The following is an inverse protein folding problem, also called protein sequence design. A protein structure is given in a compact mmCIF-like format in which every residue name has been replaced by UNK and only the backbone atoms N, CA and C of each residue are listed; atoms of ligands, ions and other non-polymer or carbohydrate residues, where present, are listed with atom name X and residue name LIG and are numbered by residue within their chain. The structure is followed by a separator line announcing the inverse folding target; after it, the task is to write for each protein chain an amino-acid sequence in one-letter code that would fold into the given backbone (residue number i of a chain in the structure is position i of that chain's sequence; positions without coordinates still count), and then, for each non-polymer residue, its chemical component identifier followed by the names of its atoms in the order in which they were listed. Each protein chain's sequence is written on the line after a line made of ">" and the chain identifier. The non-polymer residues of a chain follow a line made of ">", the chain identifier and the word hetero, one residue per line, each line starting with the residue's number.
data_IF_857388571770
#
_entry.id   IF_857388571770
#
_cell.length_a   1.000
_cell.length_b   1.000
_cell.length_c   1.000
_cell.angle_alpha   90.00
_cell.angle_beta   90.00
_cell.angle_gamma   90.00
#
_symmetry.space_group_name_H-M   'P 1'
#
loop_
_entity.id
_entity.type
_entity.pdbx_description
1 polymer ?
#
# COMPACT_ATOMS: atom_id res chain seq x y z
N UNK A 1 61.71 -3.19 -0.98
CA UNK A 1 61.22 -2.66 -1.53
C UNK A 1 60.51 -3.96 -3.04
N UNK A 2 59.16 -4.52 -2.45
CA UNK A 2 58.06 -5.29 -2.92
C UNK A 2 57.03 -5.08 -2.52
N UNK A 3 55.87 -4.04 -3.61
CA UNK A 3 54.68 -3.64 -3.43
C UNK A 3 53.71 -4.97 -3.43
N UNK A 4 53.28 -5.34 -2.97
CA UNK A 4 52.42 -6.56 -2.83
C UNK A 4 50.85 -5.98 -2.25
N UNK A 5 50.37 -5.04 -3.23
CA UNK A 5 48.86 -5.22 -3.78
C UNK A 5 47.99 -5.97 -2.53
N UNK A 6 47.71 -5.31 -1.53
CA UNK A 6 46.37 -5.55 -0.22
C UNK A 6 45.42 -5.37 -1.15
N UNK A 7 44.53 -6.16 -1.67
CA UNK A 7 43.31 -5.79 -1.90
C UNK A 7 42.37 -5.37 -1.40
N UNK A 8 41.84 -3.99 -1.94
CA UNK A 8 41.15 -3.50 -0.57
C UNK A 8 39.82 -4.39 -1.42
N UNK A 9 39.02 -5.13 -0.30
CA UNK A 9 37.74 -5.65 -0.64
C UNK A 9 36.51 -3.77 -0.36
N UNK A 10 36.59 -3.42 -1.36
CA UNK A 10 35.62 -2.54 -1.70
C UNK A 10 34.16 -3.57 -1.45
N UNK A 11 33.48 -3.51 -0.34
CA UNK A 11 32.27 -3.78 0.19
C UNK A 11 31.44 -3.17 -0.27
N UNK A 12 31.08 -2.15 -1.60
CA UNK A 12 30.01 -1.60 -1.38
C UNK A 12 28.87 -2.51 -1.65
N UNK A 13 27.59 -2.47 -0.22
CA UNK A 13 26.97 -2.77 0.15
C UNK A 13 25.94 -2.02 -1.13
N UNK A 14 25.78 -2.23 -2.65
CA UNK A 14 24.92 -1.99 -3.53
C UNK A 14 23.46 -1.80 -2.91
N UNK A 15 23.09 -1.20 -1.77
CA UNK A 15 21.63 -1.19 -1.71
C UNK A 15 20.65 -1.14 -3.22
N UNK A 16 20.14 -2.34 -3.39
CA UNK A 16 19.38 -1.96 -4.98
C UNK A 16 18.67 -1.33 -4.70
N UNK A 17 19.04 0.36 -6.00
CA UNK A 17 18.43 0.85 -6.68
C UNK A 17 17.31 0.39 -6.96
N UNK A 18 16.55 -0.26 -6.87
CA UNK A 18 15.14 -0.84 -7.90
C UNK A 18 14.15 0.41 -7.84
N UNK A 19 14.90 0.53 -8.45
CA UNK A 19 13.60 1.99 -9.33
C UNK A 19 12.19 1.18 -9.78
N UNK A 20 11.50 2.14 -9.00
CA UNK A 20 10.16 1.67 -9.59
C UNK A 20 10.17 1.94 -11.13
N UNK A 21 9.57 0.74 -11.72
CA UNK A 21 9.21 0.46 -13.04
C UNK A 21 7.85 1.03 -13.78
N UNK A 22 6.71 1.25 -12.65
CA UNK A 22 5.48 1.48 -13.11
C UNK A 22 5.14 2.91 -12.35
N UNK A 23 4.54 3.77 -13.26
CA UNK A 23 3.74 4.99 -12.80
C UNK A 23 3.48 5.10 -11.47
N UNK A 24 2.24 4.16 -11.51
CA UNK A 24 1.66 3.53 -10.10
C UNK A 24 2.82 3.99 -8.72
N UNK A 25 3.61 2.98 -8.49
CA UNK A 25 4.11 3.18 -8.05
C UNK A 25 5.69 4.14 -7.11
N UNK A 26 5.88 5.19 -8.28
CA UNK A 26 6.49 6.42 -8.33
C UNK A 26 5.82 7.41 -7.64
N UNK A 27 4.17 7.31 -8.21
CA UNK A 27 3.40 7.72 -7.41
C UNK A 27 3.13 7.88 -5.88
N UNK A 28 2.85 6.47 -6.14
CA UNK A 28 2.51 5.92 -4.32
C UNK A 28 3.74 6.39 -3.26
N UNK A 29 4.85 5.78 -4.18
CA UNK A 29 5.83 6.41 -3.11
C UNK A 29 6.25 7.71 -2.57
N UNK A 30 5.94 8.99 -3.98
CA UNK A 30 5.79 10.39 -3.29
C UNK A 30 4.60 10.36 -2.14
N UNK A 31 3.33 10.08 -2.66
CA UNK A 31 2.18 10.37 -1.86
C UNK A 31 2.80 9.93 0.05
N UNK A 32 3.45 8.74 -0.52
CA UNK A 32 3.89 8.12 1.07
C UNK A 32 4.45 8.83 2.10
N UNK A 33 5.73 9.56 1.29
CA UNK A 33 6.50 10.41 1.74
C UNK A 33 6.12 11.62 2.35
N UNK A 34 5.31 12.32 2.18
CA UNK A 34 4.51 13.83 1.95
C UNK A 34 3.92 13.75 3.10
N UNK A 35 3.06 12.06 3.47
CA UNK A 35 2.37 11.59 4.85
C UNK A 35 3.52 11.26 5.98
N UNK A 36 4.83 11.49 5.87
CA UNK A 36 5.81 11.23 6.83
C UNK A 36 6.24 9.46 6.49
N UNK A 37 5.47 8.44 5.79
CA UNK A 37 5.94 7.43 6.13
C UNK A 37 7.64 7.53 5.97
N UNK A 38 7.97 6.52 6.79
CA UNK A 38 9.62 5.94 6.52
C UNK A 38 10.30 5.59 5.37
N UNK A 39 10.89 6.12 4.98
CA UNK A 39 11.76 5.97 3.56
C UNK A 39 11.44 4.38 2.48
N UNK A 40 12.13 3.39 3.90
CA UNK A 40 11.87 2.00 3.38
C UNK A 40 10.60 1.68 3.42
N UNK A 41 9.19 1.99 4.49
CA UNK A 41 8.58 1.71 4.48
C UNK A 41 7.72 1.86 3.10
N UNK A 42 7.58 3.18 2.86
CA UNK A 42 7.06 3.70 1.52
C UNK A 42 7.47 2.89 0.62
N UNK A 43 9.07 2.90 0.44
CA UNK A 43 9.14 1.83 -0.89
C UNK A 43 8.20 0.08 -0.99
N UNK A 44 8.00 0.25 0.16
CA UNK A 44 7.78 -1.50 0.01
C UNK A 44 5.91 -1.32 0.15
N UNK A 45 5.79 -0.27 0.75
CA UNK A 45 4.31 -0.40 0.39
C UNK A 45 3.75 -0.27 -1.04
N UNK A 46 4.37 1.09 -1.50
CA UNK A 46 4.42 1.27 -3.25
C UNK A 46 5.06 0.07 -3.95
N UNK A 47 5.93 -0.64 -3.71
CA UNK A 47 5.67 -2.06 -4.58
C UNK A 47 4.73 -2.58 -4.75
N UNK A 48 4.50 -3.08 -3.26
CA UNK A 48 3.41 -3.98 -2.88
C UNK A 48 2.00 -3.43 -3.36
N UNK A 49 2.13 -2.16 -3.79
CA UNK A 49 0.52 -1.94 -4.21
C UNK A 49 0.38 -2.03 -5.64
N UNK A 50 1.56 -2.02 -6.18
CA UNK A 50 1.69 -2.02 -7.75
C UNK A 50 1.67 -4.17 -8.10
N UNK A 51 2.70 -4.46 -7.19
CA UNK A 51 2.47 -6.13 -7.26
C UNK A 51 1.11 -6.47 -7.26
N UNK A 52 -0.07 -5.88 -6.41
CA UNK A 52 -1.56 -6.60 -6.13
C UNK A 52 -2.51 -5.91 -6.88
N UNK A 53 -1.85 -4.60 -7.83
CA UNK A 53 -3.21 -4.08 -8.95
C UNK A 53 -2.72 -5.52 -9.81
N UNK A 54 -1.96 -5.77 -10.19
CA UNK A 54 -1.61 -6.88 -10.98
C UNK A 54 -2.27 -8.08 -11.12
N UNK A 55 -2.39 -8.71 -9.40
CA UNK A 55 -2.67 -9.71 -9.26
C UNK A 55 -4.75 -9.85 -8.77
N UNK A 56 -4.99 -9.05 -8.36
CA UNK A 56 -6.25 -8.25 -7.95
C UNK A 56 -6.88 -7.67 -8.70
N UNK A 57 -8.23 -8.78 -10.08
CA UNK A 57 -9.09 -7.94 -10.79
C UNK A 57 -9.35 -6.43 -10.74
N UNK A 58 -9.53 -5.93 -11.75
CA UNK A 58 -9.04 -4.26 -12.23
C UNK A 58 -10.58 -3.81 -11.83
N UNK A 59 -11.25 -4.39 -10.79
CA UNK A 59 -12.54 -3.76 -9.74
C UNK A 59 -12.08 -2.98 -8.93
N UNK A 60 -10.55 -3.15 -8.06
CA UNK A 60 -10.33 -2.08 -6.68
C UNK A 60 -9.29 -1.38 -7.44
N UNK A 61 -8.92 -0.11 -7.62
CA UNK A 61 -8.48 1.19 -7.90
C UNK A 61 -7.62 0.76 -6.87
N UNK A 62 -6.05 0.95 -7.32
CA UNK A 62 -4.74 0.97 -6.21
C UNK A 62 -5.12 2.10 -5.63
N UNK A 63 -5.32 3.25 -6.39
CA UNK A 63 -5.60 4.85 -5.79
C UNK A 63 -6.75 4.70 -4.30
N UNK A 64 -7.71 3.91 -4.75
CA UNK A 64 -8.42 4.11 -2.82
C UNK A 64 -7.69 3.01 -2.29
N UNK A 65 -6.56 2.28 -2.50
CA UNK A 65 -5.66 1.74 -0.71
C UNK A 65 -5.28 2.35 -0.44
N UNK A 66 -4.77 3.65 -0.91
CA UNK A 66 -3.83 5.06 -0.32
C UNK A 66 -4.87 5.36 0.35
N UNK A 67 -6.13 6.13 -0.05
CA UNK A 67 -7.31 6.72 0.19
C UNK A 67 -7.37 5.78 1.60
N UNK A 68 -7.88 4.25 1.89
CA UNK A 68 -7.65 4.11 2.92
C UNK A 68 -6.38 3.74 4.08
N UNK A 69 -5.87 3.86 3.74
CA UNK A 69 -4.65 4.39 4.49
C UNK A 69 -4.33 5.82 4.87
N UNK A 70 -5.17 6.79 4.25
CA UNK A 70 -5.38 7.96 4.57
C UNK A 70 -6.47 8.16 5.74
N UNK A 71 -7.37 7.71 5.34
CA UNK A 71 -8.63 7.66 6.32
C UNK A 71 -8.12 7.00 7.42
N UNK A 72 -7.61 5.98 7.56
CA UNK A 72 -7.41 4.88 9.18
C UNK A 72 -6.14 5.67 9.57
N UNK A 73 -5.54 5.90 9.08
CA UNK A 73 -3.91 6.51 10.35
C UNK A 73 -3.55 7.63 9.70
N UNK A 74 -3.77 8.00 8.64
CA UNK A 74 -3.07 9.50 7.71
C UNK A 74 -1.78 8.44 7.30
N UNK A 75 -1.69 7.45 7.19
CA UNK A 75 -0.37 6.21 6.84
C UNK A 75 0.64 6.37 8.39
N UNK A 76 0.24 6.89 9.41
CA UNK A 76 0.48 6.43 10.70
C UNK A 76 0.98 4.59 10.75
N UNK A 77 2.14 4.14 11.91
CA UNK A 77 1.54 2.79 11.45
C UNK A 77 2.17 2.67 13.18
N UNK A 78 0.51 2.58 13.24
CA UNK A 78 0.18 2.67 14.74
C UNK A 78 -0.67 1.16 15.16
N UNK A 79 -1.18 0.81 16.57
CA UNK A 79 -2.15 0.19 17.02
C UNK A 79 -2.93 1.37 17.84
N UNK A 80 -4.80 0.85 17.29
CA UNK A 80 -5.56 1.21 16.97
C UNK A 80 -6.47 0.39 17.45
N UNK A 81 -8.09 1.49 17.57
CA UNK A 81 -8.98 0.38 18.88
C UNK A 81 -8.37 -0.44 19.57
N UNK A 82 -7.83 0.25 20.38
CA UNK A 82 -7.45 -0.30 22.33
C UNK A 82 -6.84 -1.67 21.49
N UNK A 83 -5.88 -1.84 21.07
CA UNK A 83 -5.60 -2.99 20.49
C UNK A 83 -5.32 -3.42 19.29
N UNK A 84 -6.69 -3.43 19.01
CA UNK A 84 -7.24 -4.63 17.93
C UNK A 84 -7.07 -3.92 16.63
N UNK A 85 -6.81 -2.94 16.19
CA UNK A 85 -6.46 -2.35 14.70
C UNK A 85 -4.69 -2.16 14.31
N UNK A 86 -4.16 -2.77 14.06
CA UNK A 86 -3.31 -2.80 13.56
C UNK A 86 -2.55 -2.13 11.95
N UNK A 87 -1.51 -0.87 12.12
CA UNK A 87 -0.65 -0.28 11.27
C UNK A 87 -1.15 1.00 10.00
N UNK A 88 -0.81 0.98 9.27
CA UNK A 88 -1.21 2.25 8.53
C UNK A 88 -2.50 2.06 7.92
N UNK A 89 -3.00 1.01 7.50
CA UNK A 89 -4.42 0.49 7.51
C UNK A 89 -4.98 0.45 8.42
N UNK A 90 -5.35 0.35 9.51
CA UNK A 90 -5.82 0.18 10.71
C UNK A 90 -6.40 -1.32 10.71
N UNK A 91 -5.62 -2.61 10.59
CA UNK A 91 -5.96 -4.28 10.16
C UNK A 91 -6.16 -4.50 11.31
N UNK A 92 -8.09 -4.93 11.47
CA UNK A 92 -8.22 -5.85 12.26
C UNK A 92 -8.56 -7.53 12.27
N UNK A 93 -7.74 -8.10 13.12
CA UNK A 93 -7.80 -9.53 13.31
C UNK A 93 -8.92 -10.39 12.40
N UNK A 94 -10.04 -9.99 12.47
CA UNK A 94 -10.57 -10.62 11.78
C UNK A 94 -10.75 -10.49 10.33
N UNK A 95 -10.09 -9.15 9.67
CA UNK A 95 -9.69 -9.01 8.12
C UNK A 95 -8.70 -9.75 7.82
N UNK A 96 -7.85 -9.76 8.34
CA UNK A 96 -6.55 -11.29 8.28
C UNK A 96 -7.23 -12.40 7.86
N UNK A 97 -7.90 -12.95 8.80
CA UNK A 97 -8.54 -14.22 9.24
C UNK A 97 -9.36 -14.65 7.98
N UNK A 98 -10.48 -13.40 7.54
CA UNK A 98 -11.49 -13.18 6.93
C UNK A 98 -10.52 -13.75 5.25
N UNK A 99 -9.58 -12.88 4.94
CA UNK A 99 -8.39 -12.64 3.24
C UNK A 99 -7.62 -14.11 3.87
N UNK A 100 -7.27 -14.66 4.72
CA UNK A 100 -6.39 -16.07 4.86
C UNK A 100 -7.39 -17.05 4.27
N UNK A 101 -8.70 -17.17 4.34
CA UNK A 101 -9.18 -18.28 4.14
C UNK A 101 -9.66 -18.42 2.27
N UNK A 102 -9.07 -17.07 1.75
CA UNK A 102 -9.46 -17.14 0.52
C UNK A 102 -7.96 -16.79 -0.57
N UNK A 103 -6.88 -16.63 0.69
CA UNK A 103 -5.54 -16.22 0.02
C UNK A 103 -4.51 -16.92 0.75
N UNK A 104 -3.85 -18.45 0.27
CA UNK A 104 -2.98 -19.33 1.36
C UNK A 104 -1.74 -18.50 1.45
N UNK A 105 -1.09 -17.79 0.78
CA UNK A 105 0.11 -16.62 1.29
C UNK A 105 0.10 -16.24 2.79
N UNK A 106 -1.53 -15.72 2.53
CA UNK A 106 -1.91 -15.10 4.08
C UNK A 106 -2.54 -16.00 5.18
N UNK A 107 -2.68 -16.96 4.39
CA UNK A 107 -3.05 -18.34 5.89
C UNK A 107 -1.54 -18.81 6.45
N UNK A 108 -0.52 -18.85 5.17
CA UNK A 108 0.86 -19.15 5.85
C UNK A 108 1.68 -18.17 6.56
N UNK A 109 1.44 -16.51 5.96
CA UNK A 109 2.13 -15.42 6.87
C UNK A 109 1.05 -15.73 8.18
N UNK A 110 -0.39 -15.83 7.88
CA UNK A 110 -0.79 -16.05 9.81
C UNK A 110 -0.21 -17.17 10.18
N UNK A 111 0.04 -18.00 10.14
CA UNK A 111 0.38 -19.40 10.64
C UNK A 111 2.32 -19.77 11.37
N UNK A 112 2.44 -18.27 10.45
CA UNK A 112 3.89 -18.65 11.06
C UNK A 112 4.63 -16.96 11.91
N UNK A 113 3.25 -16.29 12.27
CA UNK A 113 3.10 -14.93 13.04
C UNK A 113 1.97 -14.82 13.46
N UNK A 114 1.78 -15.30 15.36
CA UNK A 114 0.61 -15.78 15.72
C UNK A 114 -0.18 -14.43 16.10
N UNK A 115 0.86 -13.68 16.73
CA UNK A 115 0.42 -12.37 17.38
C UNK A 115 0.03 -11.45 16.22
N UNK A 116 -1.27 -10.68 16.21
CA UNK A 116 -2.20 -9.81 15.36
C UNK A 116 -1.02 -8.50 15.32
N UNK A 117 -0.16 -8.41 16.35
CA UNK A 117 0.55 -7.09 16.43
C UNK A 117 1.38 -7.04 15.95
N UNK A 118 2.21 -8.19 15.77
CA UNK A 118 3.57 -8.51 14.87
C UNK A 118 3.37 -7.66 13.26
N UNK A 119 2.58 -7.44 13.03
CA UNK A 119 1.78 -6.52 11.63
C UNK A 119 2.21 -5.33 11.47
N UNK A 120 2.81 -4.79 12.71
CA UNK A 120 3.36 -3.68 12.14
C UNK A 120 4.49 -3.86 11.62
N UNK A 121 5.08 -5.04 11.92
CA UNK A 121 6.97 -4.83 11.15
C UNK A 121 6.85 -5.42 10.07
N UNK A 122 5.64 -5.80 9.00
CA UNK A 122 5.11 -5.86 7.97
C UNK A 122 4.33 -4.87 7.06
N UNK A 123 5.10 -3.85 6.63
CA UNK A 123 4.44 -2.81 5.74
C UNK A 123 3.49 -3.63 4.04
N UNK A 124 4.34 -4.55 4.05
CA UNK A 124 3.79 -5.23 2.55
C UNK A 124 2.94 -6.12 3.00
N UNK A 125 2.83 -6.91 3.94
CA UNK A 125 1.77 -7.98 4.64
C UNK A 125 0.56 -6.95 4.95
N UNK A 126 0.95 -5.55 5.62
CA UNK A 126 -0.66 -5.24 5.70
C UNK A 126 -0.99 -4.35 4.64
N UNK A 127 -0.23 -3.78 3.71
CA UNK A 127 -0.98 -3.63 1.89
C UNK A 127 -1.36 -4.29 1.35
N UNK A 128 -0.70 -5.87 0.90
CA UNK A 128 -1.72 -7.04 0.16
C UNK A 128 -3.11 -7.32 1.25
N UNK A 129 -2.77 -7.09 2.62
CA UNK A 129 -4.00 -8.01 3.22
C UNK A 129 -5.28 -6.92 2.93
N UNK A 130 -4.90 -5.26 2.86
CA UNK A 130 -5.74 -4.25 3.11
C UNK A 130 -6.66 -4.35 1.63
N UNK A 131 -5.89 -4.24 0.41
CA UNK A 131 -6.20 -4.53 -0.90
C UNK A 131 -6.50 -5.62 -1.22
N UNK A 132 -6.73 -6.72 -0.70
CA UNK A 132 -7.52 -8.12 -0.73
C UNK A 132 -8.88 -7.87 -0.35
N UNK A 133 -8.85 -7.56 1.21
CA UNK A 133 -9.62 -7.30 1.55
C UNK A 133 -10.81 -6.65 1.35
N UNK A 134 -10.36 -5.11 0.73
CA UNK A 134 -11.36 -4.27 0.00
C UNK A 134 -12.11 -5.05 -1.17
N UNK A 135 -11.09 -5.81 -2.10
CA UNK A 135 -11.63 -6.68 -2.92
C UNK A 135 -12.77 -7.47 -2.81
N UNK A 136 -12.48 -8.55 -1.65
CA UNK A 136 -13.26 -9.73 -1.21
C UNK A 136 -14.35 -9.12 -0.37
N UNK A 137 -14.04 -7.61 0.27
CA UNK A 137 -15.67 -7.44 0.52
C UNK A 137 -16.26 -7.06 -0.05
N UNK A 138 -15.62 -6.26 -1.38
CA UNK A 138 -16.36 -5.90 -2.92
C UNK A 138 -17.66 -7.19 -3.49
N UNK A 139 -16.68 -7.97 -3.60
CA UNK A 139 -17.25 -9.16 -4.41
C UNK A 139 -18.00 -10.26 -3.57
N UNK A 140 -17.95 -10.20 -2.20
CA UNK A 140 -18.64 -11.37 -1.51
C UNK A 140 -19.45 -10.79 -0.36
N UNK A 141 -19.49 -9.69 0.21
CA UNK A 141 -20.09 -9.08 0.75
C UNK A 141 -21.24 -7.98 0.67
N UNK A 142 -20.58 -7.00 -0.19
CA UNK A 142 -21.47 -6.23 -0.83
C UNK A 142 -21.86 -6.32 -1.90
N UNK A 143 -22.00 -6.81 -2.73
CA UNK A 143 -22.26 -7.52 -4.01
C UNK A 143 -21.68 -6.39 -5.28
N UNK A 144 -20.73 -6.02 -4.79
CA UNK A 144 -20.12 -4.69 -6.18
C UNK A 144 -20.69 -3.41 -5.82
N UNK A 145 -21.35 -3.14 -4.38
CA UNK A 145 -21.54 -2.14 -3.80
C UNK A 145 -20.46 -1.09 -3.36
N UNK A 146 -19.51 -0.30 -3.86
CA UNK A 146 -18.79 0.36 -3.40
C UNK A 146 -18.83 1.39 -2.14
N UNK A 147 -19.77 2.06 -1.92
CA UNK A 147 -20.27 2.64 -1.24
C UNK A 147 -20.69 1.60 0.61
N UNK A 148 -21.27 0.88 0.04
CA UNK A 148 -21.24 -0.49 1.61
C UNK A 148 -19.96 -0.95 1.10
N UNK A 149 -19.37 -1.04 0.76
CA UNK A 149 -17.51 -1.73 0.75
C UNK A 149 -16.81 -0.59 1.93
N UNK A 150 -17.14 0.50 1.58
CA UNK A 150 -16.24 1.94 1.90
C UNK A 150 -16.18 1.92 3.39
N UNK A 151 -17.63 1.47 3.78
CA UNK A 151 -18.13 1.78 4.91
C UNK A 151 -18.67 0.83 5.61
N UNK A 152 -17.79 -0.98 5.23
CA UNK A 152 -18.02 -1.85 6.12
C UNK A 152 -16.31 -2.28 6.72
N UNK A 153 -15.44 -1.04 5.40
CA UNK A 153 -14.21 -1.52 6.22
C UNK A 153 -13.71 -0.64 7.68
N UNK A 154 -14.89 0.46 7.64
CA UNK A 154 -14.41 0.93 8.98
C UNK A 154 -15.32 0.34 10.43
N UNK A 155 -15.77 -0.35 9.33
CA UNK A 155 -17.02 -1.18 10.81
C UNK A 155 -18.04 -0.95 11.59
N UNK A 156 -17.97 0.60 11.54
CA UNK A 156 -18.92 1.36 12.52
C UNK A 156 -19.94 2.13 11.58
N UNK A 157 -21.47 1.92 11.75
CA UNK A 157 -22.71 1.89 11.07
C UNK A 157 -22.95 3.64 11.79
N UNK A 158 -22.50 3.98 13.14
CA UNK A 158 -22.91 5.47 13.53
C UNK A 158 -22.14 6.42 13.29
N UNK A 159 -20.57 6.29 11.91
CA UNK A 159 -20.43 7.04 11.93
C UNK A 159 -20.12 6.95 10.12
N UNK A 160 -21.11 6.31 9.72
CA UNK A 160 -21.31 6.09 7.93
C UNK A 160 -21.04 7.21 6.88
N UNK A 161 -21.89 8.19 7.18
CA UNK A 161 -21.55 9.56 6.90
C UNK A 161 -20.01 10.30 6.33
N UNK A 162 -19.98 10.02 7.81
CA UNK A 162 -18.36 11.24 7.99
C UNK A 162 -17.41 10.14 6.58
N UNK A 163 -17.20 8.55 7.35
CA UNK A 163 -15.84 7.85 7.05
C UNK A 163 -16.10 7.96 5.15
N UNK A 164 -17.32 7.91 4.77
CA UNK A 164 -17.42 7.80 3.76
C UNK A 164 -17.09 9.18 2.71
N UNK A 165 -17.45 10.35 3.32
CA UNK A 165 -17.35 11.61 2.86
C UNK A 165 -15.59 11.43 2.96
N UNK A 166 -14.98 11.25 3.96
CA UNK A 166 -13.56 11.51 4.01
C UNK A 166 -12.45 10.79 3.07
N UNK A 167 -13.15 9.60 2.78
CA UNK A 167 -13.03 8.89 1.70
C UNK A 167 -12.71 9.40 0.39
N UNK A 168 -14.04 9.70 0.22
CA UNK A 168 -13.87 10.37 -1.38
C UNK A 168 -13.62 11.76 -1.62
N UNK A 169 -13.15 12.68 -0.54
CA UNK A 169 -12.59 13.46 -0.55
C UNK A 169 -11.13 13.21 -0.89
N UNK A 170 -10.58 12.29 0.01
CA UNK A 170 -8.84 11.56 -0.47
C UNK A 170 -8.97 11.20 -1.56
N UNK A 171 -10.06 10.26 -1.64
CA UNK A 171 -9.57 9.12 -3.49
C UNK A 171 -9.71 10.71 -4.59
N UNK A 172 -10.69 11.36 -4.28
CA UNK A 172 -10.96 12.42 -5.50
C UNK A 172 -9.71 13.07 -5.48
N UNK A 173 -9.13 13.68 -4.66
CA UNK A 173 -7.68 14.79 -4.70
C UNK A 173 -6.43 13.00 -5.20
N UNK A 174 -6.34 12.20 -4.69
CA UNK A 174 -5.23 11.38 -5.11
C UNK A 174 -5.28 11.01 -7.03
N UNK A 175 -6.70 11.14 -7.24
CA UNK A 175 -6.81 10.76 -8.82
C UNK A 175 -6.42 11.96 -9.31
N UNK A 176 -6.87 13.08 -9.18
CA UNK A 176 -6.45 14.38 -9.50
C UNK A 176 -4.97 14.95 -9.52
N UNK A 177 -4.51 13.94 -8.39
CA UNK A 177 -2.98 14.51 -8.37
C UNK A 177 -2.33 12.73 -9.55
N UNK A 178 -2.74 11.90 -9.67
CA UNK A 178 -1.90 11.13 -10.21
C UNK A 178 -2.43 11.29 -11.85
N UNK A 179 -3.54 12.03 -12.47
CA UNK A 179 -3.61 12.39 -13.73
C UNK A 179 -2.82 13.39 -14.14
N UNK A 180 -2.18 14.22 -13.21
CA UNK A 180 -1.28 14.85 -13.30
C UNK A 180 0.43 14.71 -13.34
N UNK A 181 0.87 14.03 -12.29
CA UNK A 181 2.05 12.73 -12.64
C UNK A 181 2.34 12.02 -13.88
N UNK A 182 0.99 11.26 -14.14
CA UNK A 182 1.23 10.17 -15.21
C UNK A 182 1.37 11.74 -17.12
N UNK A 183 1.18 12.97 -16.61
CA UNK A 183 1.60 13.49 -17.82
C UNK A 183 2.50 14.06 -17.92
N UNK A 184 3.22 14.61 -16.37
CA UNK A 184 4.27 14.90 -16.66
C UNK A 184 5.30 13.83 -16.51
N UNK A 185 5.42 12.52 -16.53
CA UNK A 185 6.19 11.66 -17.05
C UNK A 185 6.27 11.28 -18.32
N UNK A 186 4.83 11.48 -18.66
CA UNK A 186 4.90 11.09 -20.58
C UNK A 186 6.16 12.25 -21.46
N UNK A 187 6.03 13.63 -20.78
CA UNK A 187 6.73 14.58 -20.84
C UNK A 187 7.97 14.49 -21.03
N UNK A 188 8.77 14.15 -20.37
CA UNK A 188 9.99 13.51 -19.59
C UNK A 188 10.49 12.70 -20.71
N UNK A 189 9.83 11.56 -20.75
CA UNK A 189 10.18 10.35 -21.78
C UNK A 189 10.01 10.94 -23.46
N UNK A 190 9.06 11.78 -23.94
CA UNK A 190 8.55 11.74 -25.07
C UNK A 190 10.79 13.33 -25.32
N UNK A 191 10.65 14.07 -24.45
CA UNK A 191 11.62 15.57 -24.13
C UNK A 191 13.16 14.05 -24.67
N UNK A 192 13.39 13.15 -24.07
CA UNK A 192 14.68 12.55 -24.02
C UNK A 192 14.62 11.39 -25.19
N UNK A 193 13.64 11.69 -26.34
CA UNK A 193 13.29 10.97 -27.35
C UNK A 193 13.93 11.47 -28.35
N UNK A 194 14.09 12.90 -28.50
CA UNK A 194 14.52 14.02 -29.26
C UNK A 194 16.13 14.72 -29.11
N UNK A 195 16.67 13.90 -28.07
CA UNK A 195 18.34 14.51 -27.94
C UNK A 195 19.33 13.11 -28.10
N UNK A 196 19.08 12.06 -28.70
CA UNK A 196 19.62 11.17 -29.15
C UNK A 196 19.72 11.23 -30.99
#
# INVERSE_FOLDING_TARGET
>A
MGLKLRTLVFVVVTFPLLGFSGVLGEFAFTVLREYGVPERDAQIIARTLEEESKIVPSAVDPLMVIAFGLVESMFRNIVGDNGKAIGYFQLHEAAVIYVANFYEDVRQYKRNHRKHSELLNFPDWQTRIAYRYVYLTLKNVCKWDLLSTISAYNGRSDRYNMYVERFFRFYSELISRFARFQTEARKVDSGTARTR
#
